data_IF_124281331413
#
_entry.id   IF_124281331413
#
_cell.length_a   1.000
_cell.length_b   1.000
_cell.length_c   1.000
_cell.angle_alpha   90.00
_cell.angle_beta   90.00
_cell.angle_gamma   90.00
#
_symmetry.space_group_name_H-M   'P 1'
#
loop_
_entity.id
_entity.type
_entity.pdbx_description
1 polymer ?
#
# COMPACT_ATOMS: atom_id res chain seq x y z
N UNK A 1 -4.65 -14.13 -26.48
CA UNK A 1 -3.16 -14.34 -26.80
C UNK A 1 -2.77 -14.66 -28.67
N UNK A 2 -3.58 -16.14 -28.86
CA UNK A 2 -3.57 -16.77 -30.03
C UNK A 2 -3.61 -15.79 -31.19
N UNK A 3 -4.61 -14.85 -31.07
CA UNK A 3 -4.83 -14.10 -31.94
C UNK A 3 -3.40 -13.26 -32.32
N UNK A 4 -2.90 -12.31 -30.86
CA UNK A 4 -1.98 -11.30 -30.89
C UNK A 4 -0.76 -12.23 -31.00
N UNK A 5 -0.40 -13.33 -30.73
CA UNK A 5 0.98 -14.12 -31.57
C UNK A 5 0.60 -14.33 -32.97
N UNK A 6 -0.14 -14.80 -33.37
CA UNK A 6 -0.60 -15.06 -34.88
C UNK A 6 -0.47 -13.88 -35.83
N UNK A 7 -0.99 -12.65 -35.07
CA UNK A 7 -0.96 -11.16 -35.70
C UNK A 7 0.79 -10.62 -36.05
N UNK A 8 1.58 -10.80 -34.66
CA UNK A 8 2.66 -10.68 -35.10
C UNK A 8 3.34 -11.59 -35.76
N UNK A 9 3.18 -12.67 -35.76
CA UNK A 9 3.92 -13.38 -36.60
C UNK A 9 3.86 -13.43 -38.18
N UNK A 10 2.88 -13.01 -38.66
CA UNK A 10 2.42 -12.55 -39.89
C UNK A 10 3.01 -11.12 -39.64
N UNK A 11 2.96 -10.16 -39.43
CA UNK A 11 3.47 -8.87 -39.48
C UNK A 11 5.10 -9.01 -39.47
N UNK A 12 5.91 -9.74 -38.89
CA UNK A 12 7.23 -9.78 -39.07
C UNK A 12 7.65 -10.43 -40.32
N UNK A 13 6.62 -11.65 -40.53
CA UNK A 13 7.17 -11.96 -42.10
C UNK A 13 6.97 -11.22 -42.83
N UNK A 14 5.80 -11.01 -43.00
CA UNK A 14 5.85 -9.57 -44.02
C UNK A 14 6.29 -8.13 -44.39
N UNK A 15 6.41 -7.96 -42.99
CA UNK A 15 7.59 -6.38 -42.97
C UNK A 15 8.67 -6.69 -43.10
N UNK A 16 9.97 -7.64 -42.54
CA UNK A 16 10.88 -7.86 -42.01
C UNK A 16 11.49 -9.41 -42.86
N UNK A 17 10.35 -9.63 -43.77
CA UNK A 17 11.35 -11.25 -44.14
C UNK A 17 11.70 -12.01 -43.11
N UNK A 18 11.54 -12.26 -41.78
CA UNK A 18 12.17 -12.99 -40.68
C UNK A 18 11.14 -14.06 -40.11
N UNK A 19 11.09 -14.81 -39.11
CA UNK A 19 10.23 -15.62 -38.35
C UNK A 19 10.29 -14.70 -36.98
N UNK A 20 8.64 -14.40 -36.69
CA UNK A 20 8.33 -14.00 -35.38
C UNK A 20 9.27 -15.35 -34.00
N UNK A 21 9.66 -14.72 -32.64
CA UNK A 21 9.93 -15.09 -31.74
C UNK A 21 9.17 -14.86 -30.84
N UNK A 22 8.45 -13.35 -31.19
CA UNK A 22 7.66 -12.82 -29.89
C UNK A 22 6.00 -13.62 -29.76
N UNK A 23 6.40 -13.99 -28.43
CA UNK A 23 5.12 -14.61 -27.87
C UNK A 23 4.56 -14.03 -26.31
N UNK A 24 3.64 -13.67 -26.51
CA UNK A 24 2.86 -13.10 -25.47
C UNK A 24 2.12 -14.40 -24.75
N UNK A 25 1.89 -14.23 -23.41
CA UNK A 25 1.57 -15.30 -22.50
C UNK A 25 0.23 -15.12 -21.73
N UNK A 26 -0.44 -15.33 -21.33
CA UNK A 26 -1.38 -15.33 -20.42
C UNK A 26 -0.23 -15.20 -18.57
N UNK A 27 -0.25 -14.51 -18.05
CA UNK A 27 0.41 -14.53 -16.83
C UNK A 27 -1.08 -14.85 -15.93
N UNK A 28 -1.74 -14.20 -15.66
CA UNK A 28 -2.58 -13.54 -14.42
C UNK A 28 -4.17 -12.72 -14.77
N UNK A 29 -5.07 -13.13 -13.76
CA UNK A 29 -6.23 -12.17 -14.19
C UNK A 29 -6.31 -12.00 -12.45
N UNK A 30 -6.51 -10.55 -12.60
CA UNK A 30 -6.84 -9.57 -11.16
C UNK A 30 -8.47 -9.18 -11.14
N UNK A 31 -8.82 -10.39 -10.24
CA UNK A 31 -10.49 -9.84 -9.64
C UNK A 31 -10.39 -8.04 -9.54
N UNK A 32 -9.44 -7.84 -8.56
CA UNK A 32 -10.12 -6.39 -8.43
C UNK A 32 -8.23 -5.75 -8.62
N UNK A 33 -8.25 -4.58 -8.78
CA UNK A 33 -6.78 -4.17 -9.36
C UNK A 33 -6.84 -2.74 -8.72
N UNK A 34 -5.15 -2.22 -7.98
CA UNK A 34 -4.97 -1.10 -7.37
C UNK A 34 -4.01 -0.61 -8.33
N UNK A 35 -4.07 0.92 -8.87
CA UNK A 35 -2.95 1.04 -8.65
C UNK A 35 -2.38 2.42 -7.93
N UNK A 36 -2.12 2.81 -6.60
CA UNK A 36 -1.50 3.94 -6.14
C UNK A 36 -1.53 5.08 -7.02
N UNK A 37 -2.04 6.01 -6.49
CA UNK A 37 -1.11 7.78 -7.04
C UNK A 37 0.32 8.14 -6.34
N UNK A 38 1.05 8.94 -7.35
CA UNK A 38 1.92 9.02 -6.60
C UNK A 38 1.93 10.68 -5.97
N UNK A 39 2.44 10.42 -4.41
CA UNK A 39 2.11 11.81 -3.46
C UNK A 39 2.99 13.00 -4.68
N UNK A 40 1.94 14.00 -4.43
CA UNK A 40 1.74 15.60 -5.33
C UNK A 40 1.82 15.37 -6.52
N UNK A 41 1.47 14.35 -7.80
CA UNK A 41 1.22 14.27 -8.70
C UNK A 41 0.14 13.36 -9.25
N UNK A 42 -0.96 13.66 -10.23
CA UNK A 42 -1.61 12.71 -10.81
C UNK A 42 -1.35 11.38 -11.48
N UNK A 43 -0.03 11.74 -12.02
CA UNK A 43 0.20 10.09 -12.52
C UNK A 43 0.70 9.21 -11.38
N UNK A 44 0.41 8.31 -12.01
CA UNK A 44 0.20 6.44 -11.05
C UNK A 44 1.93 6.00 -11.14
N UNK A 45 1.69 5.76 -10.31
CA UNK A 45 3.06 5.46 -9.47
C UNK A 45 3.45 3.82 -10.53
N UNK A 46 4.82 4.44 -11.09
CA UNK A 46 5.29 3.19 -11.59
C UNK A 46 5.87 2.07 -10.79
N UNK A 47 5.52 0.77 -11.12
CA UNK A 47 6.10 -0.14 -10.59
C UNK A 47 5.38 -0.50 -9.20
N UNK A 48 4.37 0.16 -8.97
CA UNK A 48 3.39 -0.23 -7.64
C UNK A 48 1.82 -0.29 -8.00
N UNK A 49 1.96 -1.64 -7.41
CA UNK A 49 0.32 -2.01 -7.81
C UNK A 49 -0.06 -3.20 -6.65
N UNK A 50 -1.53 -3.05 -6.66
CA UNK A 50 -1.84 -4.57 -5.79
C UNK A 50 -3.22 -5.04 -6.45
N UNK A 51 -3.52 -6.38 -6.56
CA UNK A 51 -4.46 -6.37 -6.99
C UNK A 51 -4.87 -8.19 -6.31
N UNK A 52 -6.23 -8.41 -6.07
CA UNK A 52 -7.07 -9.44 -5.98
C UNK A 52 -6.93 -10.84 -7.01
N UNK A 53 -6.22 -11.35 -6.82
CA UNK A 53 -5.87 -12.91 -7.73
C UNK A 53 -6.76 -13.85 -7.61
N UNK A 54 -7.47 -14.83 -7.79
CA UNK A 54 -7.81 -15.86 -7.47
C UNK A 54 -7.43 -17.62 -7.75
N UNK A 55 -6.89 -18.38 -6.89
CA UNK A 55 -6.08 -19.38 -7.29
C UNK A 55 -6.91 -20.66 -7.00
N UNK A 56 -7.45 -21.60 -7.41
CA UNK A 56 -8.05 -22.87 -6.95
C UNK A 56 -9.32 -22.25 -6.08
N UNK A 57 -10.07 -21.46 -6.49
CA UNK A 57 -10.52 -21.06 -5.19
C UNK A 57 -10.66 -20.15 -4.40
N UNK A 58 -9.37 -20.06 -4.13
CA UNK A 58 -8.34 -19.08 -2.80
C UNK A 58 -8.64 -18.12 -3.22
N UNK A 59 -8.74 -16.31 -2.79
CA UNK A 59 -8.20 -15.72 -2.85
C UNK A 59 -6.99 -15.13 -2.18
N UNK A 60 -6.08 -14.24 -2.70
CA UNK A 60 -4.50 -13.76 -2.75
C UNK A 60 -4.79 -12.43 -3.28
N UNK A 61 -4.22 -11.48 -2.12
CA UNK A 61 -3.78 -10.47 -2.57
C UNK A 61 -2.35 -10.01 -3.07
N UNK A 62 -2.17 -10.17 -4.39
CA UNK A 62 -0.74 -10.12 -4.94
C UNK A 62 -0.25 -8.59 -5.06
N UNK A 63 0.56 -8.24 -4.72
CA UNK A 63 1.27 -6.89 -4.08
C UNK A 63 2.77 -6.33 -4.50
N UNK A 64 2.91 -5.38 -5.35
CA UNK A 64 4.75 -5.15 -5.91
C UNK A 64 4.25 -3.90 -5.92
N UNK A 65 6.22 -3.81 -5.12
CA UNK A 65 6.23 -2.27 -4.77
C UNK A 65 5.90 -1.10 -4.04
N UNK A 66 4.73 -2.01 -3.35
CA UNK A 66 3.96 -1.23 -1.81
C UNK A 66 4.34 -1.02 -0.79
N UNK A 67 4.67 -0.27 0.01
CA UNK A 67 5.51 0.27 0.77
C UNK A 67 5.74 -0.91 1.91
N UNK A 68 4.96 -2.02 2.54
CA UNK A 68 5.14 -2.77 3.11
C UNK A 68 6.20 -4.39 2.87
N UNK A 69 6.14 -4.19 2.00
CA UNK A 69 6.58 -5.53 1.38
C UNK A 69 7.92 -5.50 1.49
N UNK A 70 8.68 -4.38 1.65
CA UNK A 70 10.22 -4.05 2.01
C UNK A 70 10.74 -4.91 3.12
N UNK A 71 11.36 -4.91 3.28
CA UNK A 71 12.29 -6.07 4.09
C UNK A 71 12.34 -5.20 5.91
N UNK A 72 12.81 -3.66 5.43
CA UNK A 72 12.46 -3.05 6.55
C UNK A 72 11.52 -2.26 6.89
N UNK A 73 10.53 -3.37 6.60
CA UNK A 73 9.20 -2.89 7.42
C UNK A 73 8.65 -3.93 8.65
N UNK A 74 8.06 -3.65 9.65
CA UNK A 74 7.34 -4.46 10.53
C UNK A 74 6.54 -5.67 10.11
N UNK A 75 6.27 -7.13 10.60
CA UNK A 75 5.52 -7.82 10.57
C UNK A 75 3.77 -6.73 10.63
N UNK A 76 3.65 -6.49 11.47
CA UNK A 76 2.58 -5.76 11.74
C UNK A 76 2.39 -4.40 10.59
N UNK A 77 3.23 -3.99 9.66
CA UNK A 77 2.90 -3.23 8.71
C UNK A 77 2.56 -3.80 7.42
N UNK A 78 3.03 -5.53 7.15
CA UNK A 78 3.31 -5.86 6.34
C UNK A 78 1.42 -6.54 6.20
N UNK A 79 0.98 -7.26 7.50
CA UNK A 79 -0.36 -7.50 7.59
C UNK A 79 -1.74 -6.58 7.64
N UNK A 80 -1.46 -5.42 7.97
CA UNK A 80 -2.03 -4.52 7.78
C UNK A 80 -2.25 -3.86 6.88
N UNK A 81 -1.34 -3.67 5.90
CA UNK A 81 -1.41 -3.69 4.29
C UNK A 81 -2.41 -4.86 3.50
N UNK A 82 -2.03 -6.23 3.82
CA UNK A 82 -2.92 -7.44 3.17
C UNK A 82 -4.58 -7.15 3.82
N UNK A 83 -4.45 -7.10 4.61
CA UNK A 83 -5.96 -6.74 5.11
C UNK A 83 -6.53 -5.92 5.06
N UNK A 84 -5.81 -4.27 5.19
CA UNK A 84 -6.66 -3.22 4.44
C UNK A 84 -7.01 -3.40 2.86
N UNK A 85 -5.84 -4.20 1.94
CA UNK A 85 -6.51 -4.44 0.39
C UNK A 85 -7.69 -5.00 0.72
N UNK A 86 -7.50 -6.30 1.28
CA UNK A 86 -8.82 -6.91 1.19
C UNK A 86 -10.01 -6.71 1.74
N UNK A 87 -9.97 -5.68 2.37
CA UNK A 87 -10.98 -4.81 3.02
C UNK A 87 -11.85 -3.94 1.38
N UNK A 88 -10.74 -3.41 1.03
CA UNK A 88 -10.72 -2.25 0.44
C UNK A 88 -11.59 -3.07 -1.48
N UNK A 89 -10.91 -4.05 -1.70
CA UNK A 89 -11.03 -4.64 -2.93
C UNK A 89 -12.80 -5.51 -2.56
N UNK A 90 -13.28 -6.12 -1.18
CA UNK A 90 -14.45 -6.26 -1.21
C UNK A 90 -15.67 -5.18 -0.53
N UNK A 91 -14.67 -4.22 -0.79
CA UNK A 91 -15.93 -2.83 -0.60
C UNK A 91 -16.34 -2.71 0.77
N UNK A 92 -15.42 -3.46 1.96
CA UNK A 92 -16.17 -3.50 2.95
C UNK A 92 -15.71 -2.07 3.92
N UNK A 93 -16.17 -1.95 5.56
CA UNK A 93 -15.61 -0.64 5.68
C UNK A 93 -14.86 -0.42 6.55
N UNK A 94 -13.33 -0.47 6.22
CA UNK A 94 -12.18 -0.03 6.30
C UNK A 94 -12.07 0.61 7.95
N UNK A 95 -13.01 2.03 8.18
CA UNK A 95 -12.72 2.93 9.20
C UNK A 95 -12.56 1.97 10.55
N UNK A 96 -13.39 1.05 11.00
CA UNK A 96 -13.17 -0.01 11.77
C UNK A 96 -12.25 -0.56 12.49
N UNK A 97 -11.89 -0.91 10.98
CA UNK A 97 -10.67 -2.32 10.83
C UNK A 97 -9.32 -0.76 11.33
N UNK A 98 -9.14 0.16 10.99
CA UNK A 98 -8.16 1.01 11.15
C UNK A 98 -7.78 1.24 12.63
N UNK A 99 -9.11 1.74 13.10
CA UNK A 99 -8.97 2.43 14.72
C UNK A 99 -9.30 1.01 15.92
N UNK A 100 -9.31 -0.32 15.40
CA UNK A 100 -9.31 -1.68 16.21
C UNK A 100 -7.62 -2.09 15.60
N UNK A 101 -7.25 -1.38 15.08
CA UNK A 101 -5.70 -2.30 14.50
C UNK A 101 -4.78 -1.34 15.27
N UNK A 102 -5.26 0.16 15.46
CA UNK A 102 -4.30 0.85 16.19
C UNK A 102 -4.42 1.12 17.77
N UNK A 103 -5.55 0.63 18.01
CA UNK A 103 -6.08 0.33 19.60
C UNK A 103 -4.87 -1.13 20.04
N UNK A 104 -5.38 -2.38 19.20
CA UNK A 104 -4.58 -3.22 19.09
C UNK A 104 -3.22 -2.96 19.50
N UNK A 105 -2.55 -2.22 18.72
CA UNK A 105 -1.15 -1.98 18.69
C UNK A 105 -0.91 -1.04 20.52
N UNK A 106 -1.69 0.10 20.33
CA UNK A 106 -1.02 1.00 21.42
C UNK A 106 -1.71 0.16 22.91
N UNK A 107 -1.92 -1.26 22.88
CA UNK A 107 -2.62 -2.15 24.26
C UNK A 107 -1.38 -3.58 24.06
N UNK A 108 -0.23 -2.97 23.36
CA UNK A 108 0.71 -4.10 23.36
C UNK A 108 0.41 -5.62 22.90
N UNK A 109 -0.81 -5.75 22.12
CA UNK A 109 -1.10 -7.00 21.94
C UNK A 109 -0.74 -7.20 20.33
N UNK A 110 0.38 -6.61 20.11
CA UNK A 110 1.03 -6.62 18.65
C UNK A 110 2.63 -6.59 18.74
N UNK A 111 2.64 -6.40 19.75
CA UNK A 111 4.45 -6.18 20.18
C UNK A 111 5.41 -6.96 19.39
N UNK A 112 5.07 -8.38 19.57
CA UNK A 112 6.09 -9.03 18.83
C UNK A 112 6.15 -9.74 16.94
N UNK A 113 5.04 -8.22 16.81
CA UNK A 113 5.07 -8.17 15.48
C UNK A 113 5.36 -6.53 15.04
N UNK A 114 6.29 -5.55 16.14
CA UNK A 114 6.17 -4.46 16.00
C UNK A 114 8.18 -4.90 15.94
N UNK A 115 8.36 -5.80 15.96
CA UNK A 115 10.01 -5.99 15.23
C UNK A 115 10.51 -5.47 14.16
N UNK A 116 12.00 -4.89 14.14
CA UNK A 116 12.20 -3.86 13.28
C UNK A 116 13.84 -4.96 12.77
N UNK A 117 13.77 -5.21 11.72
CA UNK A 117 14.69 -6.86 11.51
C UNK A 117 15.63 -6.05 9.97
N UNK A 118 16.96 -6.05 10.07
CA UNK A 118 17.47 -5.33 9.91
C UNK A 118 19.36 -6.04 9.55
N UNK A 119 19.74 -6.25 8.45
CA UNK A 119 21.14 -6.82 8.45
C UNK A 119 22.01 -5.82 8.55
N UNK A 120 22.90 -5.66 9.08
CA UNK A 120 24.58 -4.98 9.30
C UNK A 120 25.54 -5.60 8.12
N UNK A 121 25.49 -4.24 7.22
CA UNK A 121 26.71 -4.51 6.12
C UNK A 121 27.92 -4.08 6.29
N UNK A 122 28.46 -3.28 7.54
CA UNK A 122 29.69 -2.75 7.13
C UNK A 122 30.06 -2.83 8.77
N UNK A 123 31.17 -2.88 9.29
CA UNK A 123 31.69 -2.76 10.99
C UNK A 123 30.88 -1.84 11.32
N UNK A 124 30.59 -2.44 12.77
CA UNK A 124 30.26 -0.92 13.70
C UNK A 124 30.97 -0.08 14.02
N UNK A 125 32.36 0.07 13.90
CA UNK A 125 33.45 0.89 13.61
C UNK A 125 33.39 1.98 12.65
N UNK A 126 32.64 1.56 11.77
CA UNK A 126 32.93 2.15 10.24
C UNK A 126 31.63 3.43 10.41
N UNK A 127 30.73 3.40 11.13
CA UNK A 127 29.80 4.43 11.20
C UNK A 127 30.44 5.52 12.66
N UNK A 128 30.65 6.56 11.80
CA UNK A 128 31.29 7.81 12.72
C UNK A 128 31.02 9.03 12.78
N UNK A 129 29.70 9.27 11.95
CA UNK A 129 29.32 10.60 12.00
C UNK A 129 27.41 10.68 11.73
N UNK A 130 26.78 9.75 11.59
CA UNK A 130 25.29 9.37 11.67
C UNK A 130 25.21 7.99 11.89
N UNK A 131 24.56 7.14 13.09
CA UNK A 131 24.95 6.19 13.78
C UNK A 131 22.85 5.69 13.38
N UNK A 132 22.62 4.99 12.30
CA UNK A 132 21.47 4.53 12.05
C UNK A 132 20.80 3.41 13.12
N UNK A 133 19.23 3.22 13.35
CA UNK A 133 19.02 2.55 14.16
C UNK A 133 19.03 1.54 14.83
N UNK A 134 19.36 0.78 13.36
CA UNK A 134 19.89 -0.99 13.98
C UNK A 134 21.20 -0.86 14.34
N UNK A 135 22.06 0.34 14.34
CA UNK A 135 23.28 0.17 14.01
C UNK A 135 23.60 0.79 15.65
N UNK A 136 22.72 1.80 16.26
CA UNK A 136 22.71 1.69 17.63
C UNK A 136 21.81 0.63 18.37
N UNK A 137 21.35 0.01 18.48
CA UNK A 137 20.76 -1.23 19.14
C UNK A 137 21.45 -2.23 19.02
N UNK A 138 22.69 -2.47 17.82
CA UNK A 138 23.35 -3.39 17.80
C UNK A 138 24.80 -3.22 18.75
N UNK A 139 24.91 -1.73 19.25
CA UNK A 139 25.57 -1.47 19.71
C UNK A 139 25.60 -1.90 21.46
N UNK A 140 24.81 -1.45 21.64
CA UNK A 140 24.07 -2.49 23.52
C UNK A 140 24.03 -3.81 23.50
N UNK A 141 24.48 -4.34 22.60
CA UNK A 141 24.58 -5.66 22.32
C UNK A 141 26.74 -6.01 23.10
N UNK A 142 26.64 -7.00 23.87
CA UNK A 142 28.32 -7.16 24.28
C UNK A 142 28.72 -7.73 23.08
N UNK A 143 28.14 -8.73 22.66
CA UNK A 143 28.15 -9.43 21.03
C UNK A 143 26.95 -9.54 19.82
N UNK A 144 27.42 -9.54 18.51
CA UNK A 144 26.28 -9.78 17.69
C UNK A 144 26.61 -11.11 17.31
N UNK A 145 25.53 -11.84 17.42
CA UNK A 145 25.53 -13.72 17.42
C UNK A 145 25.42 -13.29 16.34
N UNK A 146 24.33 -12.72 14.81
CA UNK A 146 24.15 -12.36 13.44
C UNK A 146 24.65 -11.44 12.77
N UNK A 147 24.84 -11.22 11.64
CA UNK A 147 24.59 -9.84 10.80
C UNK A 147 23.57 -9.33 11.14
N UNK A 148 22.20 -10.26 11.08
CA UNK A 148 20.93 -9.29 11.29
C UNK A 148 20.57 -9.37 12.78
N UNK A 149 20.41 -8.04 12.99
CA UNK A 149 19.57 -7.69 14.33
C UNK A 149 18.51 -7.30 14.23
N UNK A 150 17.76 -7.68 15.13
CA UNK A 150 16.29 -7.44 15.77
C UNK A 150 16.20 -6.69 16.50
N UNK A 151 15.17 -5.29 16.60
CA UNK A 151 15.44 -4.48 17.71
C UNK A 151 13.74 -3.58 17.56
N UNK A 152 13.66 -3.25 18.75
CA UNK A 152 12.24 -2.31 19.06
C UNK A 152 12.68 -0.64 18.84
N UNK A 153 11.91 0.05 18.87
CA UNK A 153 11.70 1.63 18.74
C UNK A 153 11.03 1.97 20.08
N UNK A 154 11.88 2.11 21.07
CA UNK A 154 11.32 2.82 22.47
C UNK A 154 11.65 3.80 22.73
N UNK A 155 10.58 4.22 23.75
CA UNK A 155 10.93 5.76 24.38
C UNK A 155 12.37 6.54 24.29
N UNK A 156 13.38 5.72 24.96
CA UNK A 156 14.97 5.81 25.00
C UNK A 156 15.26 5.37 23.24
N UNK A 157 15.09 5.43 22.27
CA UNK A 157 15.12 5.19 21.22
C UNK A 157 15.39 3.32 20.85
N UNK A 158 16.15 2.92 19.92
CA UNK A 158 16.27 1.88 19.20
C UNK A 158 16.83 0.80 20.21
N UNK A 159 16.48 -0.39 20.76
CA UNK A 159 16.79 -1.09 21.79
C UNK A 159 16.50 -2.81 21.12
N UNK A 160 17.69 -3.40 21.23
CA UNK A 160 17.76 -4.46 20.91
C UNK A 160 16.68 -5.98 21.44
N UNK A 161 16.33 -6.72 20.81
CA UNK A 161 14.86 -7.31 21.84
C UNK A 161 15.78 -8.05 23.03
N UNK A 162 17.11 -8.67 23.09
CA UNK A 162 17.41 -8.95 23.57
C UNK A 162 17.56 -8.24 25.18
N UNK A 163 17.91 -6.94 25.01
CA UNK A 163 18.34 -5.64 26.13
C UNK A 163 16.81 -4.80 26.02
N UNK A 164 15.88 -5.66 26.15
CA UNK A 164 14.73 -4.30 26.04
C UNK A 164 14.77 -3.85 27.69
N UNK A 165 14.95 -2.40 27.56
CA UNK A 165 14.40 -2.21 28.41
C UNK A 165 13.67 -0.97 29.11
N UNK A 166 13.24 -0.13 28.13
CA UNK A 166 11.86 0.88 28.13
C UNK A 166 10.99 0.88 27.22
N UNK A 167 9.81 1.25 27.56
CA UNK A 167 8.39 0.75 26.55
C UNK A 167 8.79 1.47 25.64
N UNK A 168 8.34 0.40 24.68
CA UNK A 168 7.98 0.73 23.27
C UNK A 168 7.11 1.84 22.99
N UNK A 169 7.85 2.34 22.18
CA UNK A 169 6.95 3.60 21.74
C UNK A 169 5.66 3.49 20.46
N UNK A 170 4.64 3.43 20.82
CA UNK A 170 3.87 2.42 19.92
C UNK A 170 3.11 3.84 19.06
N UNK A 171 3.57 5.26 19.36
CA UNK A 171 3.28 6.20 18.00
C UNK A 171 4.40 6.21 17.27
N UNK A 172 5.39 5.83 17.61
CA UNK A 172 6.29 6.05 16.61
C UNK A 172 5.45 4.60 15.45
N UNK A 173 5.61 3.70 15.84
CA UNK A 173 5.06 2.50 14.54
C UNK A 173 3.65 3.26 13.95
N UNK A 174 2.88 3.56 14.86
CA UNK A 174 1.59 3.92 14.07
C UNK A 174 1.96 4.90 13.00
N UNK A 175 2.57 6.24 13.22
CA UNK A 175 2.81 7.30 12.71
C UNK A 175 4.29 6.92 11.44
N UNK A 176 5.19 5.57 12.15
CA UNK A 176 5.97 5.37 10.22
C UNK A 176 5.54 3.80 10.21
N UNK A 177 5.11 3.09 10.44
CA UNK A 177 4.69 2.13 9.99
C UNK A 177 2.98 1.96 9.55
N UNK A 178 2.06 2.12 9.87
CA UNK A 178 0.74 1.93 9.94
C UNK A 178 0.50 3.35 9.03
N UNK A 179 0.66 4.69 9.70
CA UNK A 179 0.12 5.73 9.05
C UNK A 179 0.22 6.21 7.23
N UNK A 180 1.77 5.67 6.89
CA UNK A 180 1.85 5.68 5.80
C UNK A 180 1.47 4.85 4.47
N UNK A 181 1.23 3.44 5.32
CA UNK A 181 0.11 2.41 4.25
C UNK A 181 -1.31 2.49 4.16
N UNK A 182 -1.13 3.37 5.17
CA UNK A 182 -3.59 3.32 5.04
C UNK A 182 -3.50 4.61 4.36
N UNK A 183 -2.46 5.88 4.79
CA UNK A 183 -2.63 7.19 3.61
C UNK A 183 -2.48 6.22 1.93
N UNK A 184 -1.66 5.20 1.64
CA UNK A 184 -1.01 5.53 0.35
C UNK A 184 -2.40 4.73 -0.44
N UNK A 185 -2.80 4.03 0.64
CA UNK A 185 -4.19 3.27 0.31
C UNK A 185 -5.34 3.70 -0.09
N UNK A 186 -5.54 4.25 0.98
CA UNK A 186 -6.35 5.75 1.19
C UNK A 186 -6.64 7.08 0.73
N UNK A 187 -5.56 7.40 -0.18
CA UNK A 187 -5.97 8.60 -1.01
C UNK A 187 -6.60 7.94 -2.33
N UNK A 188 -7.21 6.57 -2.47
CA UNK A 188 -8.00 6.56 -3.65
C UNK A 188 -9.07 6.52 -2.95
N UNK A 189 -9.61 6.62 -1.81
CA UNK A 189 -11.03 6.36 -1.07
C UNK A 189 -11.00 8.39 -0.55
N UNK A 190 -10.87 9.08 -1.20
CA UNK A 190 -10.46 10.63 -1.10
C UNK A 190 -10.23 10.82 0.68
N UNK A 191 -9.91 10.07 1.41
CA UNK A 191 -9.54 9.97 2.81
C UNK A 191 -8.34 9.96 2.76
N UNK A 192 -8.07 9.91 4.51
CA UNK A 192 -6.36 10.09 4.78
C UNK A 192 -6.93 9.60 6.39
N UNK A 193 -6.21 8.85 6.84
CA UNK A 193 -5.65 8.32 7.93
C UNK A 193 -6.21 9.60 9.39
N UNK A 194 -5.77 10.39 8.92
CA UNK A 194 -5.55 11.15 10.10
C UNK A 194 -7.16 11.41 10.68
N UNK A 195 -8.18 11.94 9.67
CA UNK A 195 -9.52 12.04 9.42
C UNK A 195 -10.46 10.81 10.63
N UNK A 196 -9.54 9.41 9.62
CA UNK A 196 -10.53 8.24 10.40
C UNK A 196 -9.59 8.03 12.17
N UNK A 197 -8.71 8.14 12.53
CA UNK A 197 -8.03 7.79 13.77
C UNK A 197 -8.46 9.15 14.60
N UNK A 198 -8.90 10.75 14.32
CA UNK A 198 -9.20 11.59 15.04
C UNK A 198 -10.81 12.13 15.74
N UNK A 199 -11.51 11.25 14.63
CA UNK A 199 -13.29 11.06 14.52
C UNK A 199 -13.41 10.37 16.25
N UNK A 200 -12.21 10.08 17.10
CA UNK A 200 -12.68 9.65 18.30
C UNK A 200 -12.83 10.83 19.56
N UNK A 201 -12.28 12.22 19.51
CA UNK A 201 -12.13 12.96 20.23
C UNK A 201 -13.13 14.24 20.68
N UNK A 202 -14.15 13.85 19.36
CA UNK A 202 -15.68 14.81 19.94
C UNK A 202 -17.21 13.77 19.97
N UNK A 203 -17.42 13.13 20.89
CA UNK A 203 -18.78 12.99 21.28
C UNK A 203 -18.43 13.24 22.88
N UNK A 204 -18.56 13.98 23.43
CA UNK A 204 -19.61 14.51 24.74
C UNK A 204 -19.28 15.76 24.42
N UNK A 205 -20.47 16.55 23.82
CA UNK A 205 -21.71 17.42 23.78
C UNK A 205 -22.84 17.30 24.57
N UNK A 206 -23.13 17.50 25.66
CA UNK A 206 -24.87 17.38 25.74
C UNK A 206 -25.67 17.97 24.77
N UNK A 207 -26.53 16.97 24.04
CA UNK A 207 -27.72 17.23 23.68
C UNK A 207 -28.40 18.50 24.08
N UNK A 208 -28.31 19.82 23.75
CA UNK A 208 -29.17 21.20 23.84
C UNK A 208 -30.64 20.87 23.07
N UNK A 209 -31.02 20.00 23.37
CA UNK A 209 -32.54 20.17 22.93
C UNK A 209 -32.80 21.65 22.71
N UNK A 210 -33.18 21.97 22.00
CA UNK A 210 -33.78 23.15 21.68
C UNK A 210 -35.05 22.80 20.73
N UNK A 211 -36.24 22.48 20.99
CA UNK A 211 -37.28 23.08 20.72
C UNK A 211 -37.56 24.44 19.72
N UNK A 212 -37.80 24.40 18.42
CA UNK A 212 -38.45 25.50 18.22
C UNK A 212 -38.98 24.82 16.88
N UNK A 213 -40.30 24.59 16.55
CA UNK A 213 -41.06 24.66 15.26
C UNK A 213 -41.12 25.60 14.46
N UNK A 214 -40.27 25.43 12.99
CA UNK A 214 -41.36 26.73 12.00
C UNK A 214 -40.84 25.44 11.05
N UNK A 215 -41.82 25.31 10.13
CA UNK A 215 -41.69 24.54 9.02
C UNK A 215 -41.34 25.90 7.89
N UNK A 216 -40.69 25.32 6.83
CA UNK A 216 -40.42 26.33 5.32
C UNK A 216 -40.29 25.55 4.42
N UNK A 217 -40.60 24.93 3.66
CA UNK A 217 -40.66 24.03 2.48
C UNK A 217 -40.05 24.67 1.46
N UNK A 218 -38.67 24.43 0.30
CA UNK A 218 -38.57 24.87 -0.76
C UNK A 218 -37.61 23.29 -1.50
N UNK A 219 -38.53 23.24 -2.29
CA UNK A 219 -38.64 22.25 -3.74
C UNK A 219 -37.23 21.51 -4.25
N UNK A 220 -37.53 20.86 -4.91
CA UNK A 220 -37.04 19.61 -5.54
C UNK A 220 -36.21 20.11 -7.24
N UNK A 221 -35.07 19.84 -7.23
CA UNK A 221 -34.33 20.20 -8.49
C UNK A 221 -34.47 18.80 -9.32
N UNK A 222 -35.14 19.53 -10.59
CA UNK A 222 -35.18 18.51 -12.07
C UNK A 222 -34.57 17.84 -12.66
N UNK A 223 -35.35 16.78 -13.04
CA UNK A 223 -34.96 16.34 -14.20
C UNK A 223 -34.37 16.46 -15.41
N UNK A 224 -33.25 16.56 -16.27
CA UNK A 224 -33.01 17.03 -17.19
C UNK A 224 -32.42 15.88 -18.33
N UNK A 225 -34.24 15.61 -19.18
CA UNK A 225 -33.38 14.34 -20.14
C UNK A 225 -32.90 14.92 -21.37
N UNK A 226 -32.25 14.02 -21.89
CA UNK A 226 -31.32 13.59 -23.01
C UNK A 226 -31.91 14.58 -24.05
N UNK A 227 -31.27 14.65 -24.71
CA UNK A 227 -30.95 14.48 -26.76
C UNK A 227 -29.95 13.69 -27.23
N UNK A 228 -30.06 13.08 -27.91
CA UNK A 228 -29.58 11.96 -29.15
C UNK A 228 -29.91 12.73 -30.63
N UNK A 229 -29.45 12.22 -32.12
CA UNK A 229 -28.24 11.07 -32.09
C UNK A 229 -27.76 12.34 -33.23
N UNK A 230 -26.17 11.18 -33.83
CA UNK A 230 -25.59 11.49 -34.97
C UNK A 230 -24.41 11.91 -34.44
N UNK A 231 -22.97 11.96 -35.12
CA UNK A 231 -22.56 11.11 -35.52
C UNK A 231 -20.99 10.73 -35.22
N UNK A 232 -20.10 9.30 -35.70
CA UNK A 232 -19.19 9.48 -36.03
C UNK A 232 -18.25 8.74 -34.80
N UNK A 233 -17.27 8.02 -34.41
CA UNK A 233 -16.39 6.96 -33.88
C UNK A 233 -15.18 7.95 -33.94
N UNK A 234 -14.95 9.01 -32.75
CA UNK A 234 -13.53 9.30 -32.41
C UNK A 234 -12.73 8.58 -31.93
N UNK A 235 -12.00 7.25 -32.55
CA UNK A 235 -11.48 6.17 -31.73
C UNK A 235 -9.93 7.10 -30.90
N UNK A 236 -9.74 7.53 -29.64
CA UNK A 236 -8.81 8.05 -28.87
C UNK A 236 -7.49 7.04 -28.75
N UNK A 237 -6.59 6.85 -28.57
CA UNK A 237 -5.47 5.95 -28.61
C UNK A 237 -5.28 5.58 -27.60
N UNK A 238 -5.46 4.11 -27.42
CA UNK A 238 -5.07 3.23 -26.36
C UNK A 238 -3.39 3.52 -25.67
N UNK A 239 -3.09 4.20 -24.80
CA UNK A 239 -1.77 3.72 -24.17
C UNK A 239 -1.27 2.66 -24.06
N UNK A 240 -0.77 2.00 -24.89
CA UNK A 240 0.10 0.87 -25.06
C UNK A 240 1.79 0.98 -24.56
N UNK A 241 1.29 1.26 -23.25
CA UNK A 241 2.92 1.03 -22.62
C UNK A 241 3.54 -0.20 -22.83
N UNK A 242 4.41 -0.31 -24.04
CA UNK A 242 5.24 -1.31 -24.40
C UNK A 242 6.97 -1.15 -23.92
N UNK A 243 7.28 -2.04 -22.36
CA UNK A 243 8.15 -2.03 -22.00
C UNK A 243 8.89 -3.68 -22.90
N UNK A 244 9.35 -3.32 -23.88
CA UNK A 244 10.97 -3.76 -24.76
C UNK A 244 12.10 -4.11 -23.45
N UNK A 245 11.79 -5.60 -23.08
CA UNK A 245 12.97 -5.63 -22.91
C UNK A 245 14.07 -6.29 -24.09
N UNK A 246 15.07 -5.56 -23.91
CA UNK A 246 16.45 -6.14 -25.14
C UNK A 246 17.06 -6.71 -23.85
N UNK A 247 16.92 -7.95 -23.96
CA UNK A 247 18.66 -8.75 -23.77
C UNK A 247 19.71 -8.90 -24.90
N UNK A 248 20.28 -7.87 -24.88
CA UNK A 248 21.72 -8.05 -25.92
C UNK A 248 22.23 -9.18 -25.54
N UNK A 249 22.61 -10.19 -26.29
CA UNK A 249 23.21 -11.52 -26.15
C UNK A 249 24.49 -11.01 -27.54
N UNK A 250 25.61 -11.18 -26.76
CA UNK A 250 26.87 -11.04 -27.75
C UNK A 250 27.25 -12.56 -28.09
#
# INVERSE_FOLDING_TARGET
EKDINEFYKDYVKKKFKRKSFIELEYEKLYLSFLIPKTRGTEKGSKKRYAGLIETEGKEEISIVGLEAIRGDWTEAAKEFQKKLLMLVFHKKNIKKFIRNYVEDIKSGKMDEKLIYKKSITKSLDSYVKTTPPHVKAARKLDKLESKRIEYYVTSDGPEPIQKLKHKINYDHYIEKQIKPVADSILLLLETNFSEIVQKTKQINSPLFFLNSSECRCWRPISYITLPRPNSRPYISPFFLTQTLNYKEYN
#
